data_IF_087647610517
#
_entry.id   IF_087647610517
#
_cell.length_a   1.000
_cell.length_b   1.000
_cell.length_c   1.000
_cell.angle_alpha   90.00
_cell.angle_beta   90.00
_cell.angle_gamma   90.00
#
_symmetry.space_group_name_H-M   'P 1'
#
loop_
_entity.id
_entity.type
_entity.pdbx_description
1 polymer ?
#
# COMPACT_ATOMS: atom_id res chain seq x y z
N UNK A 1 -30.40 13.73 -2.62
CA UNK A 1 -30.31 13.91 -4.27
C UNK A 1 -29.47 12.37 -4.54
N UNK A 2 -30.19 11.59 -5.71
CA UNK A 2 -29.69 10.80 -5.94
C UNK A 2 -28.97 11.04 -7.38
N UNK A 3 -27.65 11.02 -6.92
CA UNK A 3 -26.81 11.23 -8.07
C UNK A 3 -26.58 9.91 -8.54
N UNK A 4 -27.43 9.45 -9.94
CA UNK A 4 -26.90 8.06 -10.31
C UNK A 4 -25.39 8.86 -11.12
N UNK A 5 -24.61 7.78 -11.18
CA UNK A 5 -23.34 7.80 -11.87
C UNK A 5 -23.69 7.75 -13.47
N UNK A 6 -22.96 8.15 -14.41
CA UNK A 6 -23.71 8.43 -15.92
C UNK A 6 -23.15 6.97 -16.30
N UNK A 7 -23.63 6.50 -17.45
CA UNK A 7 -22.91 5.69 -18.02
C UNK A 7 -21.83 5.92 -18.62
N UNK A 8 -21.20 6.96 -18.84
CA UNK A 8 -19.84 7.17 -19.25
C UNK A 8 -18.89 6.81 -18.06
N UNK A 9 -19.56 7.59 -16.97
CA UNK A 9 -18.11 7.43 -15.13
C UNK A 9 -18.31 5.44 -15.41
N UNK A 10 -19.46 5.23 -15.02
CA UNK A 10 -19.46 3.47 -15.07
C UNK A 10 -18.36 2.97 -16.49
N UNK A 11 -17.83 3.27 -17.38
CA UNK A 11 -17.35 2.65 -18.67
C UNK A 11 -15.94 3.11 -18.27
N UNK A 12 -15.23 4.66 -17.94
CA UNK A 12 -14.19 4.49 -17.20
C UNK A 12 -14.17 3.71 -15.94
N UNK A 13 -14.78 3.42 -15.18
CA UNK A 13 -14.41 2.70 -13.70
C UNK A 13 -13.93 1.20 -14.53
N UNK A 14 -14.86 0.55 -15.10
CA UNK A 14 -14.50 -0.79 -16.04
C UNK A 14 -13.34 -0.84 -16.50
N UNK A 15 -13.00 0.32 -17.27
CA UNK A 15 -11.92 0.38 -18.01
C UNK A 15 -10.58 0.48 -17.44
N UNK A 16 -10.72 1.33 -16.23
CA UNK A 16 -9.73 1.47 -14.87
C UNK A 16 -9.20 0.05 -14.38
N UNK A 17 -10.56 -0.76 -14.04
CA UNK A 17 -10.50 -2.22 -12.98
C UNK A 17 -10.03 -3.09 -14.22
N UNK A 18 -10.01 -2.96 -15.25
CA UNK A 18 -9.91 -4.05 -16.23
C UNK A 18 -8.00 -3.48 -16.53
N UNK A 19 -7.88 -2.17 -16.34
CA UNK A 19 -6.30 -2.04 -16.67
C UNK A 19 -5.70 -2.26 -15.66
N UNK A 20 -6.03 -2.50 -14.09
CA UNK A 20 -5.53 -2.53 -12.56
C UNK A 20 -5.84 -4.48 -12.78
N UNK A 21 -5.89 -4.82 -13.45
CA UNK A 21 -6.52 -6.22 -13.43
C UNK A 21 -7.58 -7.06 -12.34
N UNK A 22 -8.30 -5.77 -11.78
CA UNK A 22 -9.37 -6.42 -10.90
C UNK A 22 -10.19 -6.61 -12.00
N UNK A 23 -10.80 -8.01 -11.41
CA UNK A 23 -11.69 -8.82 -12.07
C UNK A 23 -13.30 -7.97 -11.48
N UNK A 24 -13.69 -7.02 -11.66
CA UNK A 24 -15.15 -6.69 -11.58
C UNK A 24 -16.14 -7.70 -11.41
N UNK A 25 -15.82 -8.46 -12.95
CA UNK A 25 -17.20 -9.12 -13.18
C UNK A 25 -17.78 -10.62 -12.32
N UNK A 26 -16.10 -11.25 -11.41
CA UNK A 26 -16.28 -11.74 -10.94
C UNK A 26 -16.44 -11.89 -9.60
N UNK A 27 -16.07 -10.21 -8.84
CA UNK A 27 -16.16 -10.00 -7.55
C UNK A 27 -17.94 -9.69 -7.75
N UNK A 28 -18.78 -8.81 -8.79
CA UNK A 28 -20.00 -8.49 -8.35
C UNK A 28 -21.09 -10.08 -9.35
N UNK A 29 -20.42 -11.17 -10.14
CA UNK A 29 -21.07 -12.57 -10.24
C UNK A 29 -20.71 -13.61 -9.13
N UNK A 30 -19.79 -13.22 -8.82
CA UNK A 30 -19.84 -14.26 -7.34
C UNK A 30 -20.13 -14.09 -6.28
N UNK A 31 -20.16 -12.89 -5.72
CA UNK A 31 -20.65 -12.16 -4.33
C UNK A 31 -22.23 -11.91 -4.53
N UNK A 32 -22.63 -11.13 -5.52
CA UNK A 32 -23.94 -10.66 -5.25
C UNK A 32 -24.93 -11.35 -6.36
N UNK A 33 -24.26 -12.00 -7.44
CA UNK A 33 -24.88 -13.08 -8.42
C UNK A 33 -25.56 -11.79 -9.27
N UNK A 34 -25.11 -10.69 -9.54
CA UNK A 34 -25.67 -9.75 -10.23
C UNK A 34 -24.53 -9.89 -11.96
N UNK A 35 -24.93 -9.91 -12.86
CA UNK A 35 -24.39 -9.87 -14.01
C UNK A 35 -24.07 -8.58 -13.98
N UNK A 36 -22.78 -8.29 -14.32
CA UNK A 36 -21.83 -6.55 -14.91
C UNK A 36 -22.91 -5.96 -15.57
N UNK A 37 -24.25 -6.42 -15.98
CA UNK A 37 -25.58 -5.10 -16.34
C UNK A 37 -25.39 -3.76 -15.64
N UNK A 38 -25.82 -2.80 -16.08
CA UNK A 38 -26.44 -1.24 -15.54
C UNK A 38 -27.36 -1.97 -14.15
N UNK A 39 -27.55 -1.39 -13.32
CA UNK A 39 -27.75 -1.70 -11.57
C UNK A 39 -29.44 -1.19 -11.78
N UNK A 40 -30.55 -2.45 -12.16
CA UNK A 40 -32.09 -1.69 -11.61
C UNK A 40 -32.47 -1.61 -11.13
N UNK A 41 -33.93 -1.58 -10.15
CA UNK A 41 -34.26 -1.38 -9.11
C UNK A 41 -34.54 -3.45 -8.49
N UNK A 42 -34.30 -4.58 -9.22
CA UNK A 42 -34.00 -5.46 -8.72
C UNK A 42 -32.62 -6.21 -8.16
N UNK A 43 -31.41 -4.79 -8.57
CA UNK A 43 -30.29 -5.28 -7.94
C UNK A 43 -30.19 -4.39 -6.83
N UNK A 44 -31.27 -3.31 -6.49
CA UNK A 44 -31.05 -2.91 -5.29
C UNK A 44 -32.19 -4.02 -3.79
N UNK A 45 -32.40 -4.38 -4.03
CA UNK A 45 -32.97 -5.97 -3.59
C UNK A 45 -32.02 -6.69 -3.25
N UNK A 46 -31.32 -7.28 -4.55
CA UNK A 46 -30.13 -8.64 -4.06
C UNK A 46 -29.33 -7.80 -3.21
N UNK A 47 -28.67 -6.51 -3.87
CA UNK A 47 -28.04 -6.10 -2.42
C UNK A 47 -27.96 -5.85 -0.85
N UNK A 48 -29.59 -5.75 -0.59
CA UNK A 48 -29.70 -5.60 0.31
C UNK A 48 -30.09 -7.08 1.28
N UNK A 49 -30.61 -8.00 0.30
CA UNK A 49 -30.45 -9.55 0.62
C UNK A 49 -28.88 -9.90 0.94
N UNK A 50 -28.13 -9.65 -0.01
CA UNK A 50 -26.98 -9.85 0.43
C UNK A 50 -26.29 -9.24 1.86
N UNK A 51 -26.52 -8.33 1.95
CA UNK A 51 -25.79 -7.65 2.99
C UNK A 51 -26.68 -8.32 4.23
N UNK A 52 -28.41 -8.26 4.05
CA UNK A 52 -28.89 -9.25 5.31
C UNK A 52 -28.90 -10.51 5.82
N UNK A 53 -28.30 -11.30 4.19
CA UNK A 53 -27.07 -13.12 4.94
C UNK A 53 -26.07 -12.53 5.34
N UNK A 54 -25.06 -11.71 5.21
CA UNK A 54 -24.04 -11.65 6.07
C UNK A 54 -24.18 -11.02 7.29
N UNK A 55 -25.17 -9.90 7.48
CA UNK A 55 -25.93 -9.79 8.68
C UNK A 55 -26.14 -10.84 9.36
N UNK A 56 -26.89 -11.78 8.88
CA UNK A 56 -27.65 -13.20 9.92
C UNK A 56 -26.78 -14.58 9.98
N UNK A 57 -25.62 -13.96 9.34
CA UNK A 57 -24.82 -15.13 9.80
C UNK A 57 -23.15 -14.63 10.04
N UNK A 58 -23.30 -13.43 11.31
CA UNK A 58 -22.38 -13.61 12.12
C UNK A 58 -21.30 -14.58 12.41
N UNK A 59 -20.80 -15.25 12.37
CA UNK A 59 -19.69 -16.51 12.64
C UNK A 59 -19.32 -16.78 11.05
N UNK A 60 -19.08 -16.31 10.09
CA UNK A 60 -18.26 -16.98 8.58
C UNK A 60 -17.52 -15.37 8.77
N UNK A 61 -16.68 -15.43 9.55
CA UNK A 61 -16.07 -13.84 9.24
C UNK A 61 -14.92 -14.26 8.17
N UNK A 62 -14.51 -14.91 7.59
CA UNK A 62 -13.78 -15.09 6.43
C UNK A 62 -14.58 -14.44 4.94
N UNK A 63 -16.24 -14.77 5.35
CA UNK A 63 -17.08 -14.30 4.81
C UNK A 63 -16.64 -12.82 4.45
N UNK A 64 -17.81 -11.99 5.38
CA UNK A 64 -17.06 -10.85 5.68
C UNK A 64 -16.06 -10.03 5.58
N UNK A 65 -15.29 -10.80 6.16
CA UNK A 65 -13.41 -10.18 5.68
C UNK A 65 -13.11 -9.85 4.12
N UNK A 66 -13.55 -11.05 3.51
CA UNK A 66 -13.51 -11.28 1.69
C UNK A 66 -13.88 -10.29 1.63
N UNK A 67 -15.74 -9.65 1.51
CA UNK A 67 -16.17 -8.92 1.00
C UNK A 67 -15.83 -7.52 1.92
N UNK A 68 -15.51 -7.09 2.78
CA UNK A 68 -15.02 -5.54 3.20
C UNK A 68 -13.84 -5.40 2.65
N UNK A 69 -12.97 -6.65 2.07
CA UNK A 69 -11.44 -6.23 1.57
C UNK A 69 -12.08 -5.85 -0.03
N UNK A 70 -13.08 -6.49 -0.41
CA UNK A 70 -13.56 -6.50 -2.02
C UNK A 70 -14.02 -4.74 -2.01
N UNK A 71 -14.81 -4.31 -1.51
CA UNK A 71 -15.59 -3.11 -1.05
C UNK A 71 -14.48 -1.93 -0.75
N UNK A 72 -13.55 -2.34 -0.13
CA UNK A 72 -12.25 -1.85 -0.22
C UNK A 72 -11.73 -1.56 -1.19
N UNK A 73 -11.25 -2.06 -2.21
CA UNK A 73 -10.83 -2.71 -2.77
C UNK A 73 -11.46 -1.50 -4.82
N UNK A 74 -12.49 -2.12 -4.20
CA UNK A 74 -13.38 -0.94 -5.26
C UNK A 74 -13.69 0.41 -5.00
N UNK A 75 -13.98 0.84 -3.45
CA UNK A 75 -13.79 1.97 -3.19
C UNK A 75 -12.61 2.62 -3.36
N UNK A 76 -11.30 2.30 -3.14
CA UNK A 76 -10.05 2.86 -3.22
C UNK A 76 -9.74 3.46 -5.33
N UNK A 77 -10.42 1.94 -5.84
CA UNK A 77 -9.98 2.21 -7.22
C UNK A 77 -10.60 3.17 -7.80
N UNK A 78 -12.20 3.72 -7.44
CA UNK A 78 -13.03 4.67 -7.44
C UNK A 78 -12.56 6.15 -7.06
N UNK A 79 -12.12 6.06 -5.82
CA UNK A 79 -11.24 7.38 -5.63
C UNK A 79 -10.34 7.60 -6.49
N UNK A 80 -9.27 6.84 -6.58
CA UNK A 80 -7.95 6.75 -7.35
C UNK A 80 -8.34 7.25 -8.73
N UNK A 81 -9.78 7.04 -9.18
CA UNK A 81 -9.91 6.99 -10.92
C UNK A 81 -10.35 8.54 -10.48
N UNK A 82 -11.25 8.97 -9.82
CA UNK A 82 -12.14 10.31 -9.66
C UNK A 82 -10.82 11.41 -9.77
N UNK A 83 -9.62 11.38 -8.57
CA UNK A 83 -8.73 12.08 -8.49
C UNK A 83 -8.01 12.44 -9.52
N UNK A 84 -7.97 11.21 -10.00
CA UNK A 84 -6.43 11.22 -11.18
C UNK A 84 -7.35 11.77 -12.05
N UNK A 85 -8.78 11.97 -12.54
CA UNK A 85 -9.37 12.40 -13.63
C UNK A 85 -9.42 14.27 -13.54
N UNK A 86 -9.70 14.42 -12.02
CA UNK A 86 -9.88 15.10 -11.81
C UNK A 86 -8.56 16.75 -12.06
N UNK A 87 -7.50 16.25 -11.38
CA UNK A 87 -6.39 16.67 -11.39
C UNK A 87 -5.03 16.79 -12.59
N UNK A 88 -5.45 16.00 -13.51
CA UNK A 88 -4.77 15.65 -15.06
C UNK A 88 -3.60 15.08 -14.58
N UNK A 89 -3.62 14.34 -13.90
CA UNK A 89 -2.36 13.84 -12.45
C UNK A 89 -2.03 12.37 -13.85
N UNK A 90 -2.14 11.63 -14.90
CA UNK A 90 -1.48 11.01 -15.63
C UNK A 90 -0.24 11.26 -15.37
N UNK A 91 0.81 12.56 -15.85
CA UNK A 91 2.50 12.54 -15.73
C UNK A 91 2.57 11.91 -14.00
N UNK A 92 1.99 12.16 -13.06
CA UNK A 92 2.44 11.60 -11.77
C UNK A 92 2.19 10.27 -11.51
N UNK A 93 1.30 9.64 -12.13
CA UNK A 93 1.10 8.05 -12.30
C UNK A 93 2.06 7.25 -12.70
N UNK A 94 2.32 8.16 -14.19
CA UNK A 94 3.67 7.06 -14.75
C UNK A 94 4.88 7.30 -13.94
N UNK A 95 4.94 8.39 -12.99
CA UNK A 95 6.30 9.34 -12.46
C UNK A 95 6.18 8.32 -10.86
N UNK A 96 5.20 7.93 -10.68
CA UNK A 96 5.01 6.95 -9.71
C UNK A 96 5.59 5.33 -9.85
N UNK A 97 4.94 5.36 -11.08
CA UNK A 97 5.41 3.60 -11.47
C UNK A 97 6.68 3.30 -11.90
N UNK A 98 7.36 4.45 -12.40
CA UNK A 98 8.95 4.12 -12.33
C UNK A 98 9.51 4.24 -11.09
N UNK A 99 9.12 4.84 -10.28
CA UNK A 99 9.73 5.03 -8.60
C UNK A 99 9.33 3.54 -8.52
N UNK A 100 8.18 2.92 -8.08
CA UNK A 100 7.67 1.87 -8.02
C UNK A 100 8.84 0.87 -8.53
N UNK A 101 9.07 0.71 -9.73
CA UNK A 101 10.33 -0.03 -10.42
C UNK A 101 11.27 0.05 -10.16
N UNK A 102 11.95 1.79 -10.47
CA UNK A 102 13.08 2.00 -9.92
C UNK A 102 13.96 1.29 -8.58
N UNK A 103 13.13 1.36 -7.67
CA UNK A 103 12.43 0.95 -5.80
C UNK A 103 12.46 -0.66 -6.61
N UNK A 104 11.50 -1.75 -6.49
CA UNK A 104 11.86 -2.97 -6.91
C UNK A 104 13.42 -3.28 -7.08
N UNK A 105 14.00 -2.77 -8.23
CA UNK A 105 15.40 -3.33 -8.73
C UNK A 105 16.60 -3.03 -7.71
N UNK A 106 16.57 -1.73 -6.99
CA UNK A 106 17.41 -1.14 -6.33
C UNK A 106 17.14 -1.35 -5.10
N UNK A 107 16.03 -1.72 -4.25
CA UNK A 107 16.34 -1.70 -2.90
C UNK A 107 16.72 -2.94 -2.25
N UNK A 108 17.20 -4.05 -3.20
CA UNK A 108 17.38 -5.51 -2.58
C UNK A 108 19.66 -5.42 -2.71
N UNK A 109 19.82 -4.51 -3.85
CA UNK A 109 21.26 -4.22 -3.86
C UNK A 109 21.09 -3.19 -2.46
N UNK A 110 20.80 -2.17 -2.32
CA UNK A 110 21.04 -1.15 -1.17
C UNK A 110 20.70 -1.61 0.43
N UNK A 111 19.75 -2.66 0.48
CA UNK A 111 19.69 -2.98 1.73
C UNK A 111 21.00 -4.11 1.72
N UNK A 112 21.85 -4.95 0.75
CA UNK A 112 22.59 -5.68 0.78
C UNK A 112 23.87 -5.25 1.39
N UNK A 113 24.11 -4.05 0.52
CA UNK A 113 25.25 -2.90 0.59
C UNK A 113 25.54 -2.62 2.45
N UNK A 114 24.35 -1.91 2.52
CA UNK A 114 24.11 -1.50 3.69
C UNK A 114 24.26 -2.60 5.55
N UNK A 115 23.60 -4.00 4.55
CA UNK A 115 24.00 -5.17 5.73
C UNK A 115 25.75 -5.71 5.72
N UNK A 116 26.62 -5.53 4.52
CA UNK A 116 27.79 -5.88 4.53
C UNK A 116 28.79 -4.53 4.96
N UNK A 117 28.46 -3.35 5.47
CA UNK A 117 29.05 -2.05 6.42
C UNK A 117 28.53 -2.47 7.82
N UNK A 118 27.32 -3.54 7.96
CA UNK A 118 27.20 -3.96 9.51
C UNK A 118 28.40 -4.49 9.87
N UNK A 119 29.11 -4.99 9.34
CA UNK A 119 29.87 -6.27 9.70
C UNK A 119 31.00 -5.68 11.20
N UNK A 120 30.37 -5.69 12.27
CA UNK A 120 30.66 -5.71 13.50
C UNK A 120 30.87 -7.10 14.05
N UNK A 121 31.80 -7.68 14.60
CA UNK A 121 32.27 -9.21 14.78
C UNK A 121 31.95 -9.60 16.32
N UNK A 122 30.64 -8.52 16.57
CA UNK A 122 30.34 -8.68 17.80
C UNK A 122 29.52 -10.27 18.55
N UNK A 123 29.46 -11.37 19.25
CA UNK A 123 28.84 -12.33 18.83
C UNK A 123 27.54 -12.02 19.26
N UNK A 124 26.86 -11.07 19.66
CA UNK A 124 25.68 -10.33 19.18
C UNK A 124 25.14 -10.74 17.55
N UNK A 125 26.16 -9.95 16.98
CA UNK A 125 26.08 -9.09 15.53
C UNK A 125 25.50 -10.66 14.77
N UNK A 126 26.78 -11.54 15.41
CA UNK A 126 27.06 -13.04 14.49
C UNK A 126 25.21 -13.21 14.55
N UNK A 127 25.40 -13.64 15.95
CA UNK A 127 24.12 -14.50 16.12
C UNK A 127 22.46 -13.92 15.36
N UNK A 128 22.53 -12.42 15.37
CA UNK A 128 21.44 -11.43 14.59
C UNK A 128 21.68 -11.90 13.18
N UNK A 129 23.05 -11.88 12.51
CA UNK A 129 23.25 -12.30 11.22
C UNK A 129 22.32 -13.55 10.69
N UNK A 130 23.04 -14.67 11.95
CA UNK A 130 22.57 -16.68 11.89
C UNK A 130 21.43 -16.35 11.78
N UNK A 131 20.33 -15.68 13.00
CA UNK A 131 18.87 -15.79 13.13
C UNK A 131 18.17 -15.30 11.56
N UNK A 132 18.67 -14.04 10.93
CA UNK A 132 18.29 -13.45 9.90
C UNK A 132 18.34 -14.45 8.62
N UNK A 133 19.70 -15.01 8.52
CA UNK A 133 19.83 -15.74 7.40
C UNK A 133 19.07 -17.30 7.32
N UNK A 134 18.78 -17.80 8.80
CA UNK A 134 17.61 -18.67 8.54
C UNK A 134 16.87 -18.52 8.56
N UNK A 135 16.11 -17.16 8.59
CA UNK A 135 14.56 -16.39 8.46
C UNK A 135 14.39 -16.39 7.05
N UNK A 136 15.25 -15.90 6.34
CA UNK A 136 15.62 -15.35 5.19
C UNK A 136 15.17 -17.31 4.00
N UNK A 137 16.00 -18.22 4.47
CA UNK A 137 16.26 -19.59 4.23
C UNK A 137 14.06 -20.16 4.39
N UNK A 138 13.96 -19.47 5.25
CA UNK A 138 12.16 -19.92 5.75
C UNK A 138 11.40 -19.44 4.97
N UNK A 139 11.58 -17.87 4.10
CA UNK A 139 10.72 -17.67 4.30
C UNK A 139 10.50 -17.99 2.41
N UNK A 140 12.28 -18.00 1.85
CA UNK A 140 12.23 -19.20 0.58
C UNK A 140 11.91 -20.32 0.23
N UNK A 141 11.58 -20.75 1.40
CA UNK A 141 11.06 -22.02 0.96
C UNK A 141 9.62 -21.97 1.07
N UNK A 142 9.20 -20.89 1.99
CA UNK A 142 7.13 -20.61 1.62
C UNK A 142 7.12 -19.78 0.68
N UNK A 143 8.08 -19.24 0.27
CA UNK A 143 7.51 -18.29 -1.18
C UNK A 143 7.28 -19.65 -2.31
N UNK A 144 8.15 -20.30 -2.32
CA UNK A 144 7.91 -21.46 -2.91
C UNK A 144 7.06 -22.84 -3.20
N UNK A 145 6.61 -22.46 -1.49
CA UNK A 145 5.16 -23.69 -1.83
C UNK A 145 3.96 -22.49 -1.70
N UNK A 146 4.34 -21.26 -2.62
CA UNK A 146 3.35 -20.53 -2.74
C UNK A 146 2.49 -20.13 -1.45
N UNK A 147 3.29 -19.87 -0.26
CA UNK A 147 3.09 -19.01 1.20
C UNK A 147 2.79 -18.11 0.90
N UNK A 148 1.79 -16.83 1.09
CA UNK A 148 1.46 -15.35 0.93
C UNK A 148 1.65 -14.73 2.73
N UNK A 149 1.36 -15.30 3.33
CA UNK A 149 1.51 -15.08 4.62
C UNK A 149 2.09 -15.82 5.38
N UNK A 150 3.32 -14.68 6.54
CA UNK A 150 4.35 -15.55 7.41
C UNK A 150 4.20 -14.44 8.96
N UNK A 151 4.41 -15.72 9.51
CA UNK A 151 5.21 -15.21 10.94
C UNK A 151 6.38 -14.97 10.99
N UNK A 152 6.74 -13.96 11.59
CA UNK A 152 8.39 -13.82 12.42
C UNK A 152 8.25 -13.76 13.88
N UNK A 153 8.86 -14.77 14.74
CA UNK A 153 8.82 -14.81 16.00
C UNK A 153 10.50 -14.67 16.40
N UNK A 154 10.54 -13.48 17.01
CA UNK A 154 12.35 -13.52 17.66
C UNK A 154 12.56 -12.43 18.90
N UNK A 155 13.07 -12.83 19.43
CA UNK A 155 13.24 -12.40 21.03
C UNK A 155 13.68 -10.64 21.00
N UNK A 156 13.80 -10.13 22.16
CA UNK A 156 13.32 -8.57 21.60
C UNK A 156 15.41 -8.20 21.23
N UNK A 157 15.67 -6.98 21.15
CA UNK A 157 16.81 -7.18 20.50
C UNK A 157 17.69 -7.57 19.48
N UNK A 158 16.79 -8.66 18.82
CA UNK A 158 17.55 -9.76 17.65
C UNK A 158 17.54 -8.79 16.48
N UNK A 159 17.31 -8.34 16.70
CA UNK A 159 17.18 -6.66 14.56
C UNK A 159 16.01 -7.11 14.07
N UNK A 160 14.82 -7.19 14.45
CA UNK A 160 14.13 -7.66 13.66
C UNK A 160 13.19 -6.69 12.51
N UNK A 161 13.64 -5.23 12.79
CA UNK A 161 13.83 -4.41 12.02
C UNK A 161 14.40 -4.66 10.63
N UNK A 162 15.87 -5.57 10.86
CA UNK A 162 16.19 -5.91 9.71
C UNK A 162 16.56 -6.75 9.13
N UNK A 163 15.35 -7.98 9.86
CA UNK A 163 14.98 -9.20 9.90
C UNK A 163 13.77 -9.04 8.72
N UNK A 164 12.86 -8.01 9.00
CA UNK A 164 11.12 -7.95 8.48
C UNK A 164 11.80 -7.49 6.57
N UNK A 165 12.86 -5.62 7.16
CA UNK A 165 13.44 -5.41 5.59
C UNK A 165 13.90 -6.53 4.73
N UNK A 166 15.16 -7.27 5.03
CA UNK A 166 15.44 -8.53 4.80
C UNK A 166 14.57 -9.88 3.97
N UNK A 167 13.51 -10.13 4.57
CA UNK A 167 12.21 -10.69 4.35
C UNK A 167 11.38 -9.45 3.19
N UNK A 168 11.08 -8.90 3.22
CA UNK A 168 10.48 -8.25 1.85
C UNK A 168 11.27 -7.75 1.16
N UNK A 169 12.88 -7.38 1.07
CA UNK A 169 13.85 -7.69 0.04
C UNK A 169 13.21 -9.41 -0.35
N UNK A 170 13.37 -10.43 -0.12
CA UNK A 170 13.49 -11.82 -0.77
C UNK A 170 11.81 -11.57 -1.25
N UNK A 171 10.99 -10.99 -1.00
CA UNK A 171 9.34 -11.22 -1.60
C UNK A 171 9.57 -10.54 -2.91
N UNK A 172 10.26 -9.47 -2.57
CA UNK A 172 10.71 -8.25 -4.04
C UNK A 172 10.76 -9.17 -5.07
N UNK A 173 12.41 -9.59 -4.68
CA UNK A 173 13.36 -10.86 -5.26
C UNK A 173 12.07 -12.09 -6.07
N UNK A 174 11.43 -12.23 -5.78
CA UNK A 174 11.14 -13.68 -5.50
C UNK A 174 9.44 -13.45 -6.53
N UNK A 175 8.80 -12.50 -5.91
CA UNK A 175 7.48 -12.34 -6.49
C UNK A 175 7.12 -11.25 -7.56
N UNK A 176 8.13 -10.18 -7.45
CA UNK A 176 8.02 -8.80 -8.25
C UNK A 176 7.05 -7.98 -7.48
N UNK A 177 7.25 -7.74 -6.37
CA UNK A 177 6.62 -6.97 -5.62
C UNK A 177 6.84 -5.49 -5.74
N UNK A 178 6.70 -4.43 -5.35
CA UNK A 178 7.23 -3.21 -6.33
C UNK A 178 6.93 -2.48 -5.30
N UNK A 179 6.42 -2.78 -4.07
CA UNK A 179 5.76 -1.48 -2.51
C UNK A 179 5.98 -2.64 -1.33
N UNK A 180 6.40 -1.51 -0.33
CA UNK A 180 6.75 -2.18 0.81
C UNK A 180 5.59 -1.46 2.02
N UNK A 181 4.84 -1.84 2.61
CA UNK A 181 3.89 -1.18 3.48
C UNK A 181 4.14 -1.31 4.85
N UNK A 182 5.01 -0.66 5.75
CA UNK A 182 5.27 -1.29 7.17
C UNK A 182 4.19 -0.30 8.60
N UNK A 183 3.70 -1.54 8.51
CA UNK A 183 2.50 -0.92 9.01
C UNK A 183 2.75 -1.04 10.86
N UNK A 184 2.64 -0.16 11.32
CA UNK A 184 2.76 -0.20 13.31
C UNK A 184 1.39 -0.12 13.81
N UNK A 185 1.84 -0.51 15.27
CA UNK A 185 0.37 -0.31 15.95
C UNK A 185 0.23 0.75 16.64
N UNK A 186 1.92 1.71 16.98
CA UNK A 186 1.30 2.98 17.30
C UNK A 186 2.15 3.66 16.83
N UNK A 187 1.74 5.42 16.63
CA UNK A 187 2.53 6.30 16.49
C UNK A 187 4.24 6.59 17.12
N UNK A 188 4.31 6.16 18.07
CA UNK A 188 5.37 6.74 19.12
C UNK A 188 6.95 5.47 18.36
N UNK A 189 6.70 4.88 17.59
CA UNK A 189 7.65 3.89 16.86
C UNK A 189 7.63 3.75 15.40
N UNK A 190 7.19 5.01 14.72
CA UNK A 190 6.48 4.94 13.50
C UNK A 190 7.91 6.29 13.28
N UNK A 191 8.57 6.96 13.47
CA UNK A 191 9.52 8.09 13.95
C UNK A 191 10.69 7.05 13.80
N UNK A 192 11.13 5.97 14.90
CA UNK A 192 12.23 5.03 14.88
C UNK A 192 12.53 4.30 14.01
N UNK A 193 10.91 3.51 13.45
CA UNK A 193 11.88 2.88 12.11
C UNK A 193 11.72 3.71 10.92
N UNK A 194 10.98 4.73 10.69
CA UNK A 194 11.21 6.05 9.36
C UNK A 194 13.30 6.52 9.89
N UNK A 195 13.72 6.77 10.74
CA UNK A 195 14.73 6.97 10.75
C UNK A 195 16.13 6.10 10.30
N UNK A 196 15.51 4.63 11.17
CA UNK A 196 16.66 3.39 10.68
C UNK A 196 16.25 3.09 9.10
N UNK A 197 14.63 3.28 8.29
CA UNK A 197 14.95 3.02 6.75
C UNK A 197 15.76 4.13 6.13
N UNK A 198 15.77 5.43 6.69
CA UNK A 198 15.82 6.30 5.77
C UNK A 198 17.87 6.23 5.95
N UNK A 199 18.46 5.70 6.85
CA UNK A 199 19.74 5.34 7.30
C UNK A 199 20.29 4.39 6.33
N UNK A 200 19.27 2.99 5.66
CA UNK A 200 19.66 1.99 4.97
C UNK A 200 19.07 2.65 3.61
N UNK A 201 18.21 3.17 3.02
CA UNK A 201 17.73 4.17 1.71
C UNK A 201 18.75 5.56 2.11
N UNK A 202 19.81 5.65 2.09
CA UNK A 202 20.51 6.81 2.33
C UNK A 202 20.92 7.15 0.70
N UNK A 203 20.38 8.31 0.31
CA UNK A 203 20.41 8.52 -1.42
C UNK A 203 19.71 8.23 -2.21
N UNK A 204 18.47 7.40 -1.48
CA UNK A 204 16.98 7.30 -1.80
C UNK A 204 16.12 7.67 -1.24
N UNK A 205 16.36 8.22 -0.19
CA UNK A 205 15.10 9.35 0.83
C UNK A 205 13.44 9.69 0.37
N UNK A 206 13.70 9.95 -1.04
CA UNK A 206 12.59 10.12 -1.86
C UNK A 206 11.47 8.63 -1.86
N UNK A 207 12.19 7.58 -2.08
CA UNK A 207 11.14 6.49 -1.90
C UNK A 207 10.36 6.45 -1.14
N UNK A 208 10.83 7.01 0.63
CA UNK A 208 10.67 6.38 1.90
C UNK A 208 9.39 8.16 1.78
N UNK A 209 7.95 7.30 2.74
CA UNK A 209 6.91 8.24 2.79
C UNK A 209 6.76 8.03 4.29
N UNK A 210 6.47 8.01 5.87
CA UNK A 210 5.52 8.08 6.86
C UNK A 210 4.45 8.75 6.01
N UNK A 211 3.08 8.23 6.48
CA UNK A 211 1.76 8.41 6.52
C UNK A 211 1.15 8.07 8.04
N UNK A 212 0.80 9.05 8.91
CA UNK A 212 0.41 8.75 10.21
C UNK A 212 -0.29 10.11 10.57
N UNK A 213 -1.32 10.12 11.57
CA UNK A 213 -1.75 11.54 12.14
C UNK A 213 -0.64 12.85 12.27
N UNK A 214 0.57 12.62 12.73
CA UNK A 214 1.41 13.40 13.21
C UNK A 214 2.90 13.10 12.13
N UNK A 215 2.77 12.69 11.06
CA UNK A 215 3.87 12.98 9.77
C UNK A 215 3.14 14.52 9.33
N UNK A 216 4.20 15.01 9.24
CA UNK A 216 4.95 16.30 8.34
C UNK A 216 5.51 16.29 7.24
N UNK A 217 4.83 16.47 5.96
CA UNK A 217 4.86 16.43 5.13
C UNK A 217 6.23 18.06 4.28
N UNK A 218 7.22 17.59 4.88
CA UNK A 218 8.01 19.41 4.43
C UNK A 218 7.80 19.67 3.59
N UNK A 219 7.83 18.97 2.56
CA UNK A 219 7.21 19.53 0.80
C UNK A 219 6.20 20.16 1.13
N UNK A 220 4.47 19.33 1.49
CA UNK A 220 3.58 20.00 1.62
C UNK A 220 3.93 21.21 2.05
N UNK A 221 4.34 21.39 3.47
CA UNK A 221 4.44 22.56 4.16
C UNK A 221 5.47 23.35 3.61
N UNK A 222 6.47 23.74 2.57
CA UNK A 222 7.03 24.34 1.69
C UNK A 222 6.24 24.79 0.47
N UNK A 223 5.48 24.18 0.11
CA UNK A 223 4.37 24.91 -1.20
C UNK A 223 3.32 25.02 -0.65
N UNK A 224 2.54 24.66 0.69
CA UNK A 224 1.55 25.51 1.22
C UNK A 224 2.01 27.06 1.87
N UNK A 225 3.19 26.90 2.62
CA UNK A 225 3.65 28.66 2.67
C UNK A 225 4.24 29.19 1.34
N UNK A 226 4.95 28.43 0.16
CA UNK A 226 4.89 29.47 -0.74
C UNK A 226 3.27 29.53 -1.81
N UNK A 227 2.54 29.02 -1.28
CA UNK A 227 1.12 29.29 -2.58
C UNK A 227 0.59 30.42 -1.26
N UNK A 228 0.73 30.01 -0.11
CA UNK A 228 0.06 31.91 0.56
C UNK A 228 1.00 32.75 0.32
N UNK A 229 2.76 32.67 -0.14
CA UNK A 229 2.82 34.03 -0.71
C UNK A 229 2.73 34.13 -1.92
N UNK A 230 2.66 33.15 -2.73
CA UNK A 230 3.29 33.77 -4.37
C UNK A 230 1.26 32.32 -4.96
N UNK A 231 0.53 32.81 -4.70
CA UNK A 231 -0.38 32.08 -5.30
C UNK A 231 -0.12 31.37 -7.12
N UNK A 232 -0.11 30.17 -7.31
CA UNK A 232 0.02 29.71 -8.81
C UNK A 232 -0.55 28.20 -8.55
N UNK A 233 -1.12 28.52 -9.88
CA UNK A 233 -1.88 27.09 -10.47
C UNK A 233 -0.95 25.89 -10.25
N UNK A 234 0.30 25.97 -10.72
CA UNK A 234 1.14 25.10 -10.55
C UNK A 234 1.76 24.60 -9.93
N UNK A 235 1.73 25.09 -8.26
CA UNK A 235 1.76 25.10 -6.97
C UNK A 235 0.70 24.27 -6.01
N UNK A 236 -0.76 25.03 -6.83
CA UNK A 236 -1.62 24.26 -6.78
C UNK A 236 -1.77 22.86 -6.81
N UNK A 237 -1.93 22.43 -8.22
CA UNK A 237 -1.54 20.71 -8.86
C UNK A 237 -0.72 20.12 -7.76
N UNK A 238 0.46 20.99 -7.80
CA UNK A 238 2.15 20.00 -6.98
C UNK A 238 1.38 19.64 -5.44
N UNK A 239 0.42 20.51 -4.98
CA UNK A 239 -0.10 20.45 -3.65
C UNK A 239 -1.36 19.20 -3.65
N UNK A 240 -2.18 19.17 -4.96
CA UNK A 240 -3.07 18.35 -5.04
C UNK A 240 -2.23 16.88 -4.88
N UNK A 241 -1.31 17.13 -6.26
CA UNK A 241 -0.72 15.82 -6.61
C UNK A 241 0.14 15.14 -5.34
N UNK A 242 0.97 15.97 -4.13
CA UNK A 242 1.60 15.19 -3.02
C UNK A 242 0.24 14.57 -2.20
N UNK A 243 -1.01 15.48 -2.06
CA UNK A 243 -2.31 14.74 -1.05
C UNK A 243 -2.66 13.18 -2.10
N UNK A 244 -2.60 13.37 -3.43
CA UNK A 244 -3.15 12.33 -3.78
C UNK A 244 -2.01 10.86 -3.46
N UNK A 245 -0.78 11.48 -3.40
CA UNK A 245 0.26 9.96 -3.68
C UNK A 245 0.13 9.67 -2.10
N UNK A 246 -0.33 10.57 -0.85
CA UNK A 246 -0.71 10.05 0.43
C UNK A 246 -1.65 9.48 0.28
N UNK A 247 -3.12 9.80 -0.26
CA UNK A 247 -4.37 9.02 0.16
C UNK A 247 -4.27 7.20 -0.34
N UNK A 248 -3.52 7.43 -1.80
CA UNK A 248 -3.45 6.31 -2.31
C UNK A 248 -2.69 5.53 -2.28
N UNK A 249 -1.22 5.54 -1.17
CA UNK A 249 0.03 5.01 -0.72
C UNK A 249 0.97 5.06 -2.20
N UNK A 250 0.88 6.20 -2.81
CA UNK A 250 2.04 6.07 -3.93
C UNK A 250 3.46 6.07 -3.85
N UNK A 251 3.52 6.02 -2.39
CA UNK A 251 5.41 5.67 -2.23
C UNK A 251 6.04 4.34 -2.77
N UNK A 252 7.03 4.29 -2.84
CA UNK A 252 7.25 2.65 -3.08
C UNK A 252 7.76 2.53 -1.53
N UNK A 253 7.73 2.61 -0.57
CA UNK A 253 8.06 2.59 1.09
C UNK A 253 7.36 3.32 1.64
N UNK A 254 6.66 2.94 2.07
CA UNK A 254 5.47 3.26 3.50
C UNK A 254 5.66 3.21 4.54
N UNK A 255 5.62 3.96 5.47
CA UNK A 255 5.77 3.81 7.44
C UNK A 255 4.53 4.28 7.26
N UNK A 256 3.45 3.87 7.99
CA UNK A 256 1.87 3.92 8.77
C UNK A 256 1.85 3.18 9.85
N UNK A 257 0.58 3.46 10.63
CA UNK A 257 -0.09 2.62 11.24
C UNK A 257 -1.24 1.59 10.77
N UNK A 258 -1.67 0.77 11.60
CA UNK A 258 -2.57 0.04 11.22
C UNK A 258 -3.73 0.83 10.81
N UNK A 259 -4.52 1.30 12.06
CA UNK A 259 -5.41 2.19 12.10
C UNK A 259 -5.71 3.05 10.49
N UNK A 260 -4.37 3.44 10.09
CA UNK A 260 -4.54 4.08 9.17
C UNK A 260 -4.88 3.42 7.94
N UNK A 261 -4.48 1.91 7.38
CA UNK A 261 -4.41 0.92 6.48
C UNK A 261 -6.01 1.14 6.12
N UNK A 262 -6.62 0.54 7.38
CA UNK A 262 -7.67 0.17 7.18
C UNK A 262 -8.86 1.58 7.41
N UNK A 263 -8.72 2.90 7.42
CA UNK A 263 -9.16 4.54 7.61
C UNK A 263 -9.20 4.34 6.09
N UNK A 264 -8.16 3.98 5.08
CA UNK A 264 -8.21 4.49 3.51
C UNK A 264 -8.88 3.71 2.95
#
# INVERSE_FOLDING_TARGET
>A
GNSILSGYEVSNLYAFLDKEHISFGNVFSELLGIEPSMPSSMEEDRIRLFFKRIVNKPNDYNVALRFYLEIQSIFSALVKADKSDAGDMISMLDENEQNLNEFSHKYPNILQGYLDNLKSQTLLNIERTKIRLESINSIRKGLKEGKQIFELTAPTGSGKTLMLLSLASEIIKSKGAKRIIYGLPFLSITEQVESEVLKILKGYEYFVQRIDSKSTNTRFDDIQKELDENPSEKLLQELEALEFQEDTFGYPFIITTFVRIFET
#
